data_IF_869591589071
#
_entry.id   IF_869591589071
#
_cell.length_a   1.000
_cell.length_b   1.000
_cell.length_c   1.000
_cell.angle_alpha   90.00
_cell.angle_beta   90.00
_cell.angle_gamma   90.00
#
_symmetry.space_group_name_H-M   'P 1'
#
loop_
_entity.id
_entity.type
_entity.pdbx_description
1 polymer ?
#
# COMPACT_ATOMS: atom_id res chain seq x y z
N UNK A 1 -5.33 -14.97 48.06
CA UNK A 1 -6.27 -14.40 46.53
C UNK A 1 -5.01 -14.25 45.54
N UNK A 2 -4.33 -14.62 45.10
CA UNK A 2 -3.98 -14.40 43.91
C UNK A 2 -3.67 -13.44 43.07
N UNK A 3 -3.26 -12.34 43.34
CA UNK A 3 -3.58 -11.31 42.13
C UNK A 3 -3.04 -11.53 40.78
N UNK A 4 -4.55 -11.48 39.94
CA UNK A 4 -4.24 -11.40 38.27
C UNK A 4 -3.69 -10.00 37.90
N UNK A 5 -2.09 -10.37 37.38
CA UNK A 5 -1.47 -9.38 37.04
C UNK A 5 -2.63 -9.17 35.90
N UNK A 6 -2.74 -7.52 35.19
CA UNK A 6 -3.57 -7.53 34.05
C UNK A 6 -2.17 -8.01 33.25
N UNK A 7 -2.27 -9.44 31.66
CA UNK A 7 -1.97 -9.26 30.58
C UNK A 7 -0.77 -8.31 30.06
N UNK A 8 0.10 -7.93 29.94
CA UNK A 8 0.42 -6.85 29.02
C UNK A 8 0.46 -7.43 27.50
N UNK A 9 -0.03 -6.22 26.98
CA UNK A 9 -0.20 -6.65 25.70
C UNK A 9 1.28 -6.87 24.25
N UNK A 10 1.16 -8.47 23.96
CA UNK A 10 2.40 -8.58 24.00
C UNK A 10 2.53 -7.58 22.28
N UNK A 11 3.01 -6.58 22.44
CA UNK A 11 3.33 -5.49 21.35
C UNK A 11 4.65 -6.75 20.60
N UNK A 12 4.03 -7.70 19.95
CA UNK A 12 5.05 -8.67 19.39
C UNK A 12 5.31 -7.86 17.87
N UNK A 13 6.01 -6.80 17.53
CA UNK A 13 6.65 -6.43 16.30
C UNK A 13 7.60 -5.37 16.96
N UNK A 14 8.68 -6.44 17.11
CA UNK A 14 10.59 -5.57 17.44
C UNK A 14 11.49 -6.16 16.20
N UNK A 15 10.76 -7.50 16.18
CA UNK A 15 11.47 -8.71 14.82
C UNK A 15 11.66 -8.07 13.64
N UNK A 16 10.51 -7.49 13.29
CA UNK A 16 10.26 -7.00 11.92
C UNK A 16 10.53 -5.32 11.29
N UNK A 17 12.00 -4.66 12.34
CA UNK A 17 12.65 -3.51 11.90
C UNK A 17 13.15 -3.55 10.72
N UNK A 18 12.67 -3.51 9.41
CA UNK A 18 13.86 -3.59 8.52
C UNK A 18 12.61 -4.72 7.78
N UNK A 19 11.78 -5.26 8.20
CA UNK A 19 11.15 -6.73 7.18
C UNK A 19 10.16 -5.35 6.12
N UNK A 20 10.39 -5.18 4.87
CA UNK A 20 9.51 -4.54 4.07
C UNK A 20 8.42 -5.51 3.59
N UNK A 21 7.23 -5.40 3.59
CA UNK A 21 5.99 -6.30 3.02
C UNK A 21 6.19 -6.74 1.51
N UNK A 22 6.46 -7.70 1.10
CA UNK A 22 6.18 -7.90 -0.62
C UNK A 22 4.99 -7.47 -1.16
N UNK A 23 3.84 -7.89 -0.19
CA UNK A 23 2.49 -7.65 -0.58
C UNK A 23 1.15 -6.69 0.48
N UNK A 24 -0.04 -6.17 0.31
CA UNK A 24 -0.15 -5.62 1.28
C UNK A 24 -1.82 -5.73 0.63
N UNK A 25 -2.70 -5.99 1.64
CA UNK A 25 -4.05 -6.15 1.15
C UNK A 25 -4.78 -4.55 0.92
N UNK A 26 -5.59 -4.45 0.29
CA UNK A 26 -6.34 -3.25 0.34
C UNK A 26 -6.54 -2.25 1.05
N UNK A 27 -7.29 -2.86 2.58
CA UNK A 27 -6.90 -1.38 3.75
C UNK A 27 -5.36 -1.32 4.24
N UNK A 28 -4.66 -2.17 4.11
CA UNK A 28 -2.83 -1.61 4.01
C UNK A 28 -2.73 -1.03 3.40
N UNK A 29 -2.88 -1.00 1.94
CA UNK A 29 -2.71 0.04 1.43
C UNK A 29 -3.06 1.01 1.25
N UNK A 30 -4.48 1.28 1.43
CA UNK A 30 -5.02 2.93 1.90
C UNK A 30 -4.34 3.48 2.93
N UNK A 31 -3.94 2.29 4.19
CA UNK A 31 -3.27 3.03 5.17
C UNK A 31 -1.79 3.90 4.78
N UNK A 32 -1.30 2.90 4.28
CA UNK A 32 0.45 3.33 3.63
C UNK A 32 -0.20 4.57 1.97
N UNK A 33 -0.67 4.52 1.37
CA UNK A 33 -0.98 5.80 0.13
C UNK A 33 -1.60 6.83 0.66
N UNK A 34 -2.44 6.70 1.56
CA UNK A 34 -3.80 7.55 1.84
C UNK A 34 -4.66 7.85 0.77
N UNK A 35 -4.99 6.76 -0.42
CA UNK A 35 -5.62 6.57 -0.84
C UNK A 35 -7.10 5.48 -0.93
N UNK A 36 -8.10 6.33 -1.30
CA UNK A 36 -9.70 5.55 -0.99
C UNK A 36 -9.80 4.54 -1.94
N UNK A 37 -10.30 3.39 -1.47
CA UNK A 37 -10.95 2.11 -1.80
C UNK A 37 -10.97 1.56 -3.11
N UNK A 38 -11.83 3.00 -3.34
CA UNK A 38 -12.36 2.86 -5.00
C UNK A 38 -11.24 3.45 -5.83
N UNK A 39 -10.66 4.34 -5.52
CA UNK A 39 -9.12 4.61 -6.47
C UNK A 39 -8.46 3.33 -6.23
N UNK A 40 -8.03 2.69 -5.41
CA UNK A 40 -7.46 1.44 -5.79
C UNK A 40 -7.89 0.38 -6.07
N UNK A 41 -9.16 0.22 -6.57
CA UNK A 41 -9.57 -0.83 -7.41
C UNK A 41 -9.92 -0.14 -8.74
N UNK A 42 -9.84 1.55 -8.66
CA UNK A 42 -9.72 1.64 -10.48
C UNK A 42 -8.14 1.49 -10.99
N UNK A 43 -7.08 2.07 -9.98
CA UNK A 43 -6.02 1.59 -10.76
C UNK A 43 -5.75 0.24 -10.67
N UNK A 44 -6.06 -0.86 -10.07
CA UNK A 44 -6.38 -2.00 -10.24
C UNK A 44 -7.36 -2.73 -11.79
N UNK A 45 -7.79 -2.05 -11.66
CA UNK A 45 -8.88 -2.27 -13.47
C UNK A 45 -8.34 -1.70 -14.62
N UNK A 46 -7.37 -0.59 -14.20
CA UNK A 46 -6.66 0.00 -15.03
C UNK A 46 -5.37 -0.90 -15.71
N UNK A 47 -5.12 -1.58 -14.30
CA UNK A 47 -3.66 -2.49 -14.77
C UNK A 47 -2.69 -1.61 -14.40
N UNK A 48 -2.79 0.11 -13.66
CA UNK A 48 -1.63 0.64 -13.09
C UNK A 48 -1.06 -0.04 -11.82
N UNK A 49 -1.78 -0.55 -10.96
CA UNK A 49 -1.19 -1.14 -9.70
C UNK A 49 -1.56 -2.53 -9.77
N UNK A 50 -0.79 -3.76 -9.29
CA UNK A 50 -0.86 -5.30 -9.73
C UNK A 50 -1.36 -5.18 -8.82
N UNK A 51 -2.35 -6.27 -8.63
CA UNK A 51 -2.85 -7.06 -7.37
C UNK A 51 -3.10 -8.66 -7.98
N UNK A 52 -2.70 -9.61 -6.96
CA UNK A 52 -2.22 -10.67 -6.91
C UNK A 52 -4.21 -11.81 -5.97
N UNK A 53 -5.10 -12.11 -6.73
CA UNK A 53 -5.96 -12.29 -5.99
C UNK A 53 -5.52 -14.26 -5.32
N UNK A 54 -5.45 -14.12 -3.87
CA UNK A 54 -5.07 -15.45 -3.31
C UNK A 54 -6.00 -16.11 -2.46
N UNK A 55 -6.54 -16.91 -2.82
CA UNK A 55 -7.66 -17.67 -1.83
C UNK A 55 -8.99 -16.92 -0.92
N UNK A 56 -9.58 -16.00 -2.42
CA UNK A 56 -10.67 -14.64 -2.12
C UNK A 56 -9.67 -13.55 -0.93
N UNK A 57 -8.82 -13.38 -1.23
CA UNK A 57 -8.22 -11.96 -1.11
C UNK A 57 -7.91 -11.63 -1.68
N UNK A 58 -7.80 -9.81 -2.11
CA UNK A 58 -7.06 -8.96 -2.64
C UNK A 58 -5.52 -8.83 -1.94
N UNK A 59 -4.07 -9.36 -2.63
CA UNK A 59 -3.23 -8.84 -2.93
C UNK A 59 -2.66 -7.68 -3.26
N UNK A 60 -2.00 -6.20 -2.64
CA UNK A 60 -1.41 -5.57 -4.03
C UNK A 60 0.02 -5.43 -3.97
N UNK A 61 0.74 -5.82 -4.82
CA UNK A 61 2.16 -5.58 -4.63
C UNK A 61 2.54 -4.74 -4.03
N UNK A 62 3.83 -4.09 -3.27
CA UNK A 62 4.31 -2.88 -2.49
C UNK A 62 5.51 -2.17 -3.76
N UNK A 63 5.75 -2.97 -4.47
CA UNK A 63 6.81 -2.40 -5.60
C UNK A 63 6.00 -1.88 -6.67
N UNK A 64 4.86 -2.42 -6.77
CA UNK A 64 3.51 -1.69 -8.00
C UNK A 64 2.78 -0.40 -7.38
N UNK A 65 2.82 -0.20 -5.75
CA UNK A 65 2.27 1.05 -5.33
C UNK A 65 3.44 1.99 -5.66
N UNK A 66 4.98 1.85 -5.38
CA UNK A 66 6.07 2.44 -5.38
C UNK A 66 6.35 2.83 -6.57
N UNK A 67 6.29 2.07 -7.31
CA UNK A 67 6.77 2.81 -8.90
C UNK A 67 5.59 3.60 -9.36
N UNK A 68 4.10 3.10 -9.08
CA UNK A 68 2.79 4.40 -9.56
C UNK A 68 3.30 5.71 -8.57
N UNK A 69 3.63 5.78 -7.81
CA UNK A 69 3.75 7.01 -6.89
C UNK A 69 4.84 7.74 -7.20
N UNK A 70 6.23 6.84 -7.34
CA UNK A 70 7.59 7.22 -8.28
C UNK A 70 6.87 8.28 -9.34
N UNK A 71 6.34 7.82 -10.29
CA UNK A 71 5.71 7.77 -11.79
C UNK A 71 4.83 9.09 -11.79
N UNK A 72 3.99 9.33 -10.30
CA UNK A 72 3.09 10.31 -10.14
C UNK A 72 3.74 11.73 -9.84
N UNK A 73 5.17 11.53 -8.96
CA UNK A 73 6.36 11.96 -8.34
C UNK A 73 6.60 13.12 -9.43
N UNK A 74 7.11 12.13 -10.58
CA UNK A 74 8.11 12.48 -11.42
C UNK A 74 6.77 13.28 -12.66
N UNK A 75 5.66 13.20 -12.88
CA UNK A 75 5.01 14.00 -13.48
C UNK A 75 4.65 15.33 -12.35
N UNK A 76 4.38 15.55 -11.90
CA UNK A 76 4.57 16.93 -10.74
C UNK A 76 5.62 17.33 -10.47
N UNK A 77 6.87 16.97 -10.91
CA UNK A 77 7.81 17.80 -10.57
C UNK A 77 8.30 18.10 -12.05
N UNK A 78 7.81 17.70 -13.09
CA UNK A 78 7.84 18.85 -14.25
C UNK A 78 6.33 18.87 -15.24
N UNK A 79 6.24 20.29 -14.61
CA UNK A 79 4.65 20.48 -15.55
C UNK A 79 4.41 21.31 -16.26
N UNK A 80 5.85 21.33 -16.41
CA UNK A 80 5.90 22.01 -18.32
C UNK A 80 5.89 20.93 -19.50
N UNK A 81 6.28 19.73 -19.20
CA UNK A 81 6.47 18.49 -20.47
C UNK A 81 4.87 18.15 -20.97
N UNK A 82 3.97 18.41 -19.80
CA UNK A 82 2.53 18.45 -20.58
C UNK A 82 1.62 19.28 -21.53
N UNK A 83 2.35 20.07 -22.03
CA UNK A 83 1.76 21.30 -23.55
C UNK A 83 2.21 20.72 -24.36
N UNK A 84 2.15 19.06 -24.60
CA UNK A 84 2.12 18.63 -26.38
C UNK A 84 1.23 17.69 -26.45
N UNK A 85 -0.07 17.64 -26.84
CA UNK A 85 -1.11 16.83 -27.87
C UNK A 85 -2.39 17.86 -28.43
N UNK A 86 -1.52 18.53 -29.63
CA UNK A 86 -2.92 19.10 -30.18
C UNK A 86 -3.49 18.38 -31.27
#
# INVERSE_FOLDING_TARGET
MKKRRPLRPVTGTSDLEGMRPITVRIPGAVKLTGMSRSRLYELIKEGKIEAIKDRGTTLITVESLERFIDQRRLEARDPAGMRTQT
#
